data_IF_007523916776
#
_entry.id   IF_007523916776
#
_cell.length_a   1.000
_cell.length_b   1.000
_cell.length_c   1.000
_cell.angle_alpha   90.00
_cell.angle_beta   90.00
_cell.angle_gamma   90.00
#
_symmetry.space_group_name_H-M   'P 1'
#
loop_
_entity.id
_entity.type
_entity.pdbx_description
1 polymer ?
#
# COMPACT_ATOMS: atom_id res chain seq x y z
N UNK A 1 14.51 32.71 -19.27
CA UNK A 1 13.99 32.23 -20.60
C UNK A 1 12.71 32.15 -20.21
N UNK A 2 11.58 32.26 -20.93
CA UNK A 2 10.11 31.84 -20.72
C UNK A 2 10.16 30.38 -21.52
N UNK A 3 10.68 29.27 -21.41
CA UNK A 3 10.36 28.15 -22.37
C UNK A 3 9.15 27.92 -22.25
N UNK A 4 8.63 28.07 -23.71
CA UNK A 4 7.04 27.64 -24.03
C UNK A 4 7.25 25.99 -23.92
N UNK A 5 6.59 25.34 -23.20
CA UNK A 5 6.63 24.06 -23.56
C UNK A 5 6.37 23.68 -24.97
N UNK A 6 6.87 22.30 -25.41
CA UNK A 6 6.56 21.76 -26.66
C UNK A 6 5.14 21.24 -27.08
N UNK A 7 5.13 21.16 -27.79
CA UNK A 7 3.56 20.52 -28.49
C UNK A 7 3.60 19.50 -28.03
N UNK A 8 4.76 18.31 -27.72
CA UNK A 8 5.21 17.09 -27.03
C UNK A 8 4.27 16.94 -25.64
N UNK A 9 4.91 18.16 -24.81
CA UNK A 9 4.97 17.92 -23.56
C UNK A 9 3.60 18.81 -23.15
N UNK A 10 2.70 19.63 -24.15
CA UNK A 10 1.31 19.92 -23.51
C UNK A 10 0.55 18.39 -24.36
N UNK A 11 0.50 17.57 -25.15
CA UNK A 11 0.02 16.78 -25.28
C UNK A 11 -0.06 15.80 -24.05
N UNK A 12 1.34 15.93 -24.13
CA UNK A 12 1.41 14.79 -22.18
C UNK A 12 0.59 15.26 -21.30
N UNK A 13 0.61 16.51 -21.23
CA UNK A 13 -0.25 16.88 -20.38
C UNK A 13 -1.52 16.71 -19.98
N UNK A 14 -1.86 17.19 -21.04
CA UNK A 14 -3.36 16.92 -21.87
C UNK A 14 -3.76 15.79 -21.80
N UNK A 15 -3.20 14.57 -21.66
CA UNK A 15 -3.69 13.05 -21.66
C UNK A 15 -3.75 13.14 -19.87
N UNK A 16 -2.72 13.64 -19.50
CA UNK A 16 -2.56 13.66 -17.52
C UNK A 16 -3.94 13.80 -16.96
N UNK A 17 -4.10 14.97 -17.70
CA UNK A 17 -4.94 15.64 -17.24
C UNK A 17 -6.50 15.03 -17.29
N UNK A 18 -6.99 14.29 -18.60
CA UNK A 18 -7.92 13.86 -18.72
C UNK A 18 -7.89 12.40 -17.98
N UNK A 19 -6.71 11.79 -18.53
CA UNK A 19 -6.77 10.42 -17.42
C UNK A 19 -7.42 10.79 -15.80
N UNK A 20 -6.98 12.25 -15.37
CA UNK A 20 -7.29 11.96 -13.71
C UNK A 20 -8.49 12.28 -14.15
N UNK A 21 -9.59 13.35 -14.78
CA UNK A 21 -10.79 13.69 -14.76
C UNK A 21 -11.63 12.44 -15.10
N UNK A 22 -10.93 11.31 -15.88
CA UNK A 22 -12.28 10.05 -15.86
C UNK A 22 -12.23 9.09 -14.71
N UNK A 23 -10.76 8.91 -14.27
CA UNK A 23 -10.68 8.24 -13.20
C UNK A 23 -11.12 8.26 -11.36
N UNK A 24 -11.30 10.33 -11.54
CA UNK A 24 -11.42 10.58 -10.50
C UNK A 24 -12.69 10.27 -9.94
N UNK A 25 -14.05 9.64 -10.29
CA UNK A 25 -15.08 9.57 -9.63
C UNK A 25 -14.98 7.60 -9.04
N UNK A 26 -13.81 7.37 -9.71
CA UNK A 26 -13.75 5.50 -9.72
C UNK A 26 -13.14 5.64 -7.94
N UNK A 27 -13.73 4.85 -7.09
CA UNK A 27 -13.57 4.98 -5.49
C UNK A 27 -13.53 3.28 -5.38
N UNK A 28 -12.29 2.72 -5.18
CA UNK A 28 -12.02 1.51 -5.45
C UNK A 28 -12.97 0.83 -3.77
N UNK A 29 -12.20 1.55 -2.85
CA UNK A 29 -12.57 0.98 -1.29
C UNK A 29 -14.04 1.33 -0.96
N UNK A 30 -14.52 2.65 -1.59
CA UNK A 30 -16.00 3.12 -1.23
C UNK A 30 -16.72 2.30 -1.99
N UNK A 31 -16.51 1.88 -3.10
CA UNK A 31 -17.46 0.69 -3.80
C UNK A 31 -17.21 -1.01 -2.83
N UNK A 32 -16.63 -0.91 -2.31
CA UNK A 32 -16.43 -2.16 -1.17
C UNK A 32 -16.70 -2.27 -0.03
N UNK A 33 -16.81 -1.13 0.57
CA UNK A 33 -17.24 -0.83 2.30
C UNK A 33 -17.95 -1.77 2.73
N UNK A 34 -17.89 -2.52 3.82
CA UNK A 34 -18.90 -2.87 4.72
C UNK A 34 -18.98 -2.10 5.75
N UNK A 35 -20.50 -2.34 5.95
CA UNK A 35 -21.38 -1.39 7.40
C UNK A 35 -20.34 -2.09 8.43
N UNK A 36 -20.29 -1.10 9.57
CA UNK A 36 -20.02 -1.40 10.76
C UNK A 36 -20.43 -2.88 12.07
N UNK A 37 -22.12 -2.77 11.96
CA UNK A 37 -22.88 -3.43 12.19
C UNK A 37 -22.93 -4.95 11.70
N UNK A 38 -22.00 -4.99 10.61
CA UNK A 38 -22.10 -7.00 9.78
C UNK A 38 -20.65 -6.99 11.43
N UNK A 39 -19.75 -6.27 11.57
CA UNK A 39 -19.12 -6.78 12.45
C UNK A 39 -19.53 -6.95 14.33
N UNK A 40 -20.37 -6.01 14.07
CA UNK A 40 -21.10 -6.09 15.93
C UNK A 40 -22.08 -7.78 15.35
N UNK A 41 -22.67 -7.79 14.72
CA UNK A 41 -23.27 -8.96 14.56
C UNK A 41 -22.46 -9.83 14.42
N UNK A 42 -21.50 -10.34 13.25
CA UNK A 42 -20.94 -11.42 13.37
C UNK A 42 -20.23 -11.97 14.67
N UNK A 43 -19.82 -11.01 15.22
CA UNK A 43 -19.05 -11.22 16.45
C UNK A 43 -19.59 -11.99 17.48
N UNK A 44 -21.45 -10.86 17.66
CA UNK A 44 -22.50 -11.33 18.91
C UNK A 44 -22.89 -12.70 18.72
N UNK A 45 -22.83 -12.90 17.03
CA UNK A 45 -23.54 -14.47 16.53
C UNK A 45 -22.73 -15.97 16.98
N UNK A 46 -22.16 -15.90 17.59
CA UNK A 46 -20.58 -17.04 17.97
C UNK A 46 -20.49 -17.37 16.49
N UNK A 47 -19.51 -16.87 15.99
CA UNK A 47 -19.24 -17.14 14.98
C UNK A 47 -19.10 -18.21 14.05
N UNK A 48 -20.36 -18.92 13.83
CA UNK A 48 -20.97 -20.16 13.39
C UNK A 48 -21.50 -19.94 12.13
N UNK A 49 -22.10 -18.66 11.63
CA UNK A 49 -23.05 -18.42 10.11
C UNK A 49 -21.95 -17.29 9.66
N UNK A 50 -21.87 -17.51 7.83
CA UNK A 50 -21.32 -16.57 7.27
C UNK A 50 -22.03 -14.68 7.32
N UNK A 51 -21.24 -14.13 7.20
CA UNK A 51 -22.13 -12.77 7.10
C UNK A 51 -23.22 -12.57 5.92
N UNK A 52 -23.91 -12.05 6.13
CA UNK A 52 -25.21 -12.41 5.23
C UNK A 52 -24.80 -11.31 4.09
N UNK A 53 -23.92 -11.73 2.95
CA UNK A 53 -22.96 -10.84 1.48
C UNK A 53 -23.11 -11.62 0.90
N UNK A 54 -24.37 -11.58 -0.02
CA UNK A 54 -23.85 -11.73 -1.45
C UNK A 54 -24.36 -10.69 -2.45
N UNK A 55 -24.62 -11.04 -3.87
CA UNK A 55 -24.50 -10.54 -4.86
C UNK A 55 -25.65 -9.33 -4.51
N UNK A 56 -27.04 -9.50 -3.89
CA UNK A 56 -27.79 -8.99 -3.81
C UNK A 56 -27.10 -7.56 -3.25
N UNK A 57 -26.17 -8.01 -1.78
CA UNK A 57 -25.86 -6.67 -1.20
C UNK A 57 -24.92 -5.41 -1.77
N UNK A 58 -24.53 -5.97 -3.38
CA UNK A 58 -23.50 -5.32 -3.82
C UNK A 58 -24.38 -4.13 -4.49
N UNK A 59 -25.44 -5.30 -4.96
CA UNK A 59 -26.67 -4.37 -5.84
C UNK A 59 -27.27 -3.68 -5.62
N UNK A 60 -27.57 -3.04 -4.08
CA UNK A 60 -28.03 -2.27 -3.79
C UNK A 60 -27.05 -1.59 -3.00
N UNK A 61 -25.72 -1.08 -3.20
CA UNK A 61 -25.08 -0.47 -3.59
C UNK A 61 -23.98 0.44 -4.81
N UNK A 62 -24.72 1.54 -5.00
CA UNK A 62 -24.62 1.87 -6.67
C UNK A 62 -23.79 2.16 -6.75
N UNK A 63 -22.64 2.19 -7.69
CA UNK A 63 -21.60 3.14 -8.31
C UNK A 63 -22.13 4.61 -8.37
N UNK A 64 -20.76 5.20 -7.64
CA UNK A 64 -21.07 6.71 -7.46
C UNK A 64 -20.67 7.23 -9.55
N UNK A 65 -20.96 6.42 -9.95
CA UNK A 65 -20.19 6.86 -11.51
C UNK A 65 -21.00 6.08 -12.66
N UNK A 66 -21.17 6.54 -13.95
CA UNK A 66 -22.27 5.75 -15.00
C UNK A 66 -20.55 5.12 -15.79
N UNK A 67 -20.76 3.42 -15.21
CA UNK A 67 -19.76 2.51 -15.51
C UNK A 67 -19.34 2.29 -17.36
N UNK A 68 -20.14 2.27 -17.92
CA UNK A 68 -20.22 2.40 -19.35
C UNK A 68 -19.77 3.81 -19.94
N UNK A 69 -20.24 4.86 -19.55
CA UNK A 69 -19.82 5.82 -20.06
C UNK A 69 -18.72 5.90 -19.56
N UNK A 70 -18.06 5.94 -18.38
CA UNK A 70 -16.37 5.80 -18.07
C UNK A 70 -15.19 5.05 -18.89
N UNK A 71 -16.16 3.87 -19.32
CA UNK A 71 -15.82 3.07 -20.07
C UNK A 71 -14.87 3.38 -21.46
N UNK A 72 -16.41 3.94 -21.92
CA UNK A 72 -16.03 4.96 -23.71
C UNK A 72 -15.26 5.60 -23.82
N UNK A 73 -15.06 6.92 -22.10
CA UNK A 73 -14.37 8.03 -22.04
C UNK A 73 -12.82 7.59 -22.05
N UNK A 74 -12.78 6.49 -21.32
CA UNK A 74 -11.08 5.63 -21.21
C UNK A 74 -10.71 5.13 -22.70
N UNK A 75 -11.69 4.24 -23.40
CA UNK A 75 -11.02 3.92 -24.92
C UNK A 75 -10.72 4.86 -25.50
N UNK A 76 -11.74 6.02 -25.97
CA UNK A 76 -11.32 7.18 -26.45
C UNK A 76 -10.35 7.61 -26.10
N UNK A 77 -9.82 8.17 -25.02
CA UNK A 77 -8.57 8.13 -24.23
C UNK A 77 -7.18 7.84 -25.04
N UNK A 78 -7.03 6.50 -24.80
CA UNK A 78 -6.45 5.65 -25.35
C UNK A 78 -6.39 5.39 -26.78
N UNK A 79 -7.31 5.55 -27.48
CA UNK A 79 -7.07 5.84 -28.63
C UNK A 79 -6.23 6.98 -29.57
N UNK A 80 -6.72 8.02 -28.12
CA UNK A 80 -6.47 9.17 -29.10
C UNK A 80 -4.55 9.91 -28.57
N UNK A 81 -4.40 8.85 -27.34
CA UNK A 81 -2.79 8.72 -27.29
C UNK A 81 -1.58 8.12 -28.29
N UNK A 82 -2.57 6.86 -28.67
CA UNK A 82 -1.86 6.29 -29.36
C UNK A 82 -1.83 7.01 -31.01
N UNK A 83 -3.05 7.41 -31.22
CA UNK A 83 -2.77 8.75 -32.60
C UNK A 83 -2.16 10.10 -32.58
N UNK A 84 -1.61 10.28 -31.46
CA UNK A 84 -0.89 11.44 -31.29
C UNK A 84 0.54 11.10 -30.93
N UNK A 85 0.68 10.51 -29.85
CA UNK A 85 2.14 10.19 -29.50
C UNK A 85 2.68 8.91 -30.27
N UNK A 86 1.84 7.88 -30.63
CA UNK A 86 2.29 7.14 -31.59
C UNK A 86 2.83 5.56 -30.67
N UNK A 87 2.45 4.62 -31.20
CA UNK A 87 2.73 3.34 -30.61
C UNK A 87 3.91 2.75 -29.92
N UNK A 88 5.10 3.53 -30.20
CA UNK A 88 6.42 3.49 -29.97
C UNK A 88 6.66 3.88 -28.62
N UNK A 89 6.08 5.32 -28.23
CA UNK A 89 6.11 6.27 -27.54
C UNK A 89 6.07 5.98 -25.76
N UNK A 90 6.99 5.83 -25.22
CA UNK A 90 7.50 5.44 -23.74
C UNK A 90 6.27 5.98 -22.55
N UNK A 91 6.29 7.02 -22.84
CA UNK A 91 5.25 8.03 -21.82
C UNK A 91 4.13 7.48 -22.19
N UNK A 92 3.49 7.74 -23.13
CA UNK A 92 2.26 7.50 -24.00
C UNK A 92 1.71 5.73 -23.41
N UNK A 93 3.12 4.76 -23.58
CA UNK A 93 2.93 3.59 -23.04
C UNK A 93 2.53 3.17 -21.48
N UNK A 94 2.78 3.81 -20.83
CA UNK A 94 2.61 3.89 -19.20
C UNK A 94 1.26 5.06 -18.95
N UNK A 95 0.81 5.94 -20.13
CA UNK A 95 -0.80 6.42 -19.95
C UNK A 95 -1.44 4.85 -20.25
N UNK A 96 -1.80 4.51 -21.37
CA UNK A 96 -1.93 3.44 -21.79
C UNK A 96 -2.42 2.74 -20.70
N UNK A 97 -1.33 2.16 -20.45
CA UNK A 97 -0.95 1.08 -19.25
C UNK A 97 -2.21 1.22 -18.15
N UNK A 98 -1.89 2.67 -17.78
CA UNK A 98 -3.19 2.97 -16.60
C UNK A 98 -3.99 2.81 -16.89
N UNK A 99 -4.72 3.40 -18.63
CA UNK A 99 -5.89 3.61 -18.97
C UNK A 99 -6.72 2.03 -18.59
N UNK A 100 -5.78 0.91 -19.33
CA UNK A 100 -6.06 -0.72 -19.20
C UNK A 100 -6.39 -1.15 -18.12
N UNK A 101 -5.90 -0.37 -17.12
CA UNK A 101 -5.93 -0.65 -15.41
C UNK A 101 -6.92 -0.42 -14.91
N UNK A 102 -7.70 1.30 -14.93
CA UNK A 102 -8.75 1.51 -14.82
C UNK A 102 -9.56 0.70 -15.56
N UNK A 103 -10.12 0.47 -16.55
CA UNK A 103 -11.05 -0.21 -17.31
C UNK A 103 -11.00 -1.88 -16.72
N UNK A 104 -10.07 -2.54 -15.97
CA UNK A 104 -10.47 -3.45 -15.47
C UNK A 104 -11.02 -3.35 -14.47
N UNK A 105 -10.76 -2.34 -13.30
CA UNK A 105 -11.55 -1.32 -11.86
C UNK A 105 -12.78 -1.87 -12.43
N UNK A 106 -13.11 -1.02 -13.47
CA UNK A 106 -14.65 -0.46 -13.31
C UNK A 106 -15.47 -2.04 -13.44
N UNK A 107 -14.80 -3.22 -14.59
CA UNK A 107 -15.41 -4.64 -14.76
C UNK A 107 -14.88 -5.06 -13.47
N UNK A 108 -14.20 -5.41 -12.59
CA UNK A 108 -14.11 -5.76 -11.40
C UNK A 108 -15.45 -5.14 -10.41
N UNK A 109 -15.48 -4.08 -10.04
CA UNK A 109 -16.54 -3.23 -9.52
C UNK A 109 -17.75 -3.77 -10.13
N UNK A 110 -17.79 -4.00 -11.22
CA UNK A 110 -19.51 -4.24 -11.76
C UNK A 110 -20.00 -5.77 -11.79
N UNK A 111 -18.54 -6.62 -11.02
CA UNK A 111 -18.73 -8.00 -11.18
C UNK A 111 -18.91 -8.34 -9.03
N UNK A 112 -18.74 -6.92 -8.49
CA UNK A 112 -18.83 -7.34 -7.05
C UNK A 112 -19.62 -8.49 -6.40
N UNK A 113 -19.44 -9.31 -5.76
CA UNK A 113 -20.31 -10.48 -5.43
C UNK A 113 -20.05 -11.47 -6.24
N UNK A 114 -19.62 -11.87 -7.10
CA UNK A 114 -19.37 -12.75 -7.96
C UNK A 114 -17.82 -13.35 -8.43
N UNK A 115 -18.30 -14.66 -9.05
CA UNK A 115 -16.70 -14.91 -8.91
C UNK A 115 -15.95 -14.31 -9.90
N UNK A 116 -16.53 -13.54 -10.81
CA UNK A 116 -15.63 -12.40 -11.65
C UNK A 116 -14.79 -11.48 -11.19
N UNK A 117 -15.43 -11.55 -9.67
CA UNK A 117 -14.44 -10.07 -9.15
C UNK A 117 -13.21 -10.53 -8.71
N UNK A 118 -13.16 -11.50 -8.18
CA UNK A 118 -11.76 -12.68 -7.84
C UNK A 118 -10.60 -12.78 -8.81
N UNK A 119 -11.35 -12.84 -9.74
CA UNK A 119 -10.30 -13.49 -11.15
C UNK A 119 -9.72 -11.80 -11.48
N UNK A 120 -10.75 -10.79 -11.53
CA UNK A 120 -9.96 -9.22 -12.21
C UNK A 120 -9.13 -8.92 -10.97
N UNK A 121 -9.69 -9.27 -9.52
CA UNK A 121 -8.64 -8.29 -8.45
C UNK A 121 -7.38 -9.52 -8.51
N UNK A 122 -7.09 -10.75 -8.79
CA UNK A 122 -5.92 -11.20 -9.14
C UNK A 122 -5.19 -10.54 -10.22
N UNK A 123 -5.83 -10.52 -11.59
CA UNK A 123 -5.08 -9.76 -12.63
C UNK A 123 -4.84 -8.16 -12.48
N UNK A 124 -5.69 -7.74 -11.87
CA UNK A 124 -4.96 -6.25 -10.57
C UNK A 124 -3.49 -6.35 -9.82
N UNK A 125 -3.81 -6.66 -8.76
CA UNK A 125 -3.12 -6.94 -7.59
C UNK A 125 -1.91 -8.36 -7.71
N UNK A 126 -2.73 -9.10 -8.19
CA UNK A 126 -1.25 -10.46 -8.36
C UNK A 126 -2.13 -11.21 -7.51
N UNK A 127 -1.48 -12.32 -7.17
CA UNK A 127 -1.61 -13.65 -6.45
C UNK A 127 -0.85 -13.77 -5.66
N UNK A 128 -1.08 -14.97 -4.47
CA UNK A 128 -0.41 -14.99 -3.12
C UNK A 128 0.81 -15.84 -3.50
N UNK A 129 0.88 -16.58 -4.83
CA UNK A 129 1.43 -18.24 -5.24
C UNK A 129 2.41 -16.93 -6.75
N UNK A 130 2.09 -15.64 -6.64
CA UNK A 130 3.37 -15.32 -7.86
C UNK A 130 4.51 -15.33 -7.20
N UNK A 131 5.33 -15.44 -8.21
CA UNK A 131 7.35 -15.19 -7.97
C UNK A 131 7.68 -14.03 -7.90
N UNK A 132 8.24 -13.64 -6.39
CA UNK A 132 9.05 -12.48 -6.91
C UNK A 132 9.96 -11.83 -7.78
N UNK A 133 10.07 -11.26 -8.73
CA UNK A 133 10.97 -10.95 -10.09
C UNK A 133 12.68 -11.00 -9.67
N UNK A 134 12.80 -12.08 -10.19
CA UNK A 134 14.19 -12.69 -10.09
C UNK A 134 14.18 -13.83 -9.05
N UNK A 135 13.22 -14.20 -8.18
CA UNK A 135 13.29 -15.06 -6.85
C UNK A 135 12.68 -16.44 -7.51
N UNK A 136 12.96 -17.15 -6.88
CA UNK A 136 12.24 -18.61 -7.27
C UNK A 136 11.27 -19.07 -6.31
N UNK A 137 11.09 -18.24 -4.97
CA UNK A 137 9.90 -17.93 -4.30
C UNK A 137 8.77 -17.21 -4.25
N UNK A 138 7.90 -17.95 -4.03
CA UNK A 138 6.90 -17.09 -3.95
C UNK A 138 6.29 -15.85 -2.73
N UNK A 139 5.45 -14.78 -2.98
CA UNK A 139 4.49 -14.19 -1.96
C UNK A 139 3.78 -14.80 -0.59
N UNK A 140 4.22 -15.78 -0.87
CA UNK A 140 3.32 -16.86 0.71
C UNK A 140 4.34 -16.98 1.04
N UNK A 141 5.66 -17.78 0.59
CA UNK A 141 6.88 -18.57 1.07
C UNK A 141 7.60 -17.12 2.17
N UNK A 142 7.43 -15.86 1.47
CA UNK A 142 8.09 -14.98 2.13
C UNK A 142 7.20 -14.30 3.48
N UNK A 143 5.97 -14.26 2.92
CA UNK A 143 5.07 -13.68 3.83
C UNK A 143 5.42 -14.56 5.38
N UNK A 144 5.31 -16.10 5.02
CA UNK A 144 5.28 -17.22 5.83
C UNK A 144 6.76 -17.15 6.72
N UNK A 145 7.80 -16.78 6.00
CA UNK A 145 8.90 -16.54 6.69
C UNK A 145 9.23 -15.11 7.75
N UNK A 146 8.45 -13.87 7.16
CA UNK A 146 8.03 -12.80 7.95
C UNK A 146 7.49 -13.04 9.21
N UNK A 147 5.78 -13.90 8.91
CA UNK A 147 4.86 -13.97 10.23
C UNK A 147 5.70 -14.83 11.00
N UNK A 148 6.69 -15.38 10.74
CA UNK A 148 7.55 -16.35 11.24
C UNK A 148 8.46 -15.70 12.65
N UNK A 149 9.37 -14.95 11.75
CA UNK A 149 9.84 -14.18 12.48
C UNK A 149 9.23 -13.30 13.80
N UNK A 150 8.51 -12.50 13.19
CA UNK A 150 7.73 -11.26 13.96
C UNK A 150 7.17 -12.51 14.95
N UNK A 151 6.69 -13.73 14.75
CA UNK A 151 5.87 -14.15 16.34
C UNK A 151 7.04 -15.24 17.15
N UNK A 152 8.26 -14.54 16.80
CA UNK A 152 9.31 -15.53 17.77
C UNK A 152 9.31 -14.63 19.03
N UNK A 153 9.47 -15.24 20.23
CA UNK A 153 9.25 -14.51 21.87
C UNK A 153 9.53 -13.13 21.97
N UNK A 154 11.10 -12.98 20.92
CA UNK A 154 11.71 -11.79 21.49
C UNK A 154 10.64 -10.83 21.41
N UNK A 155 9.69 -10.56 19.66
CA UNK A 155 8.66 -9.92 19.66
C UNK A 155 7.86 -9.83 20.15
N UNK A 156 7.25 -10.77 21.41
CA UNK A 156 6.60 -10.40 22.07
C UNK A 156 7.06 -9.26 23.60
N UNK A 157 8.65 -9.70 23.50
CA UNK A 157 8.88 -9.23 24.76
C UNK A 157 9.83 -7.67 24.35
N UNK A 158 9.46 -7.44 23.21
CA UNK A 158 10.03 -6.32 22.29
C UNK A 158 8.50 -4.84 22.10
N UNK A 159 7.31 -5.91 22.53
CA UNK A 159 5.80 -4.97 22.27
C UNK A 159 5.85 -4.43 23.41
N UNK A 160 6.74 -2.77 23.79
CA UNK A 160 6.41 -2.21 24.33
C UNK A 160 4.82 -1.74 24.73
N UNK A 161 4.32 -1.47 25.94
CA UNK A 161 2.81 -0.89 25.53
C UNK A 161 3.10 0.72 25.03
N UNK A 162 2.80 1.21 23.89
CA UNK A 162 2.36 2.14 23.72
C UNK A 162 0.88 2.80 23.93
N UNK A 163 0.48 3.19 25.24
CA UNK A 163 -0.73 3.82 25.56
C UNK A 163 -1.24 4.52 24.64
N UNK A 164 -2.33 4.27 24.27
CA UNK A 164 -3.35 5.20 23.17
C UNK A 164 -3.99 6.15 23.66
N UNK A 165 -2.89 7.34 24.67
CA UNK A 165 -3.88 8.23 25.42
C UNK A 165 -3.64 9.58 24.16
N UNK A 166 -3.24 9.49 23.48
CA UNK A 166 -3.98 10.88 22.37
C UNK A 166 -4.89 11.49 21.80
N UNK A 167 -5.43 11.79 21.96
CA UNK A 167 -7.50 12.18 21.24
C UNK A 167 -7.18 12.34 20.21
N UNK A 168 -8.29 12.71 18.94
CA UNK A 168 -7.84 13.22 17.76
C UNK A 168 -7.33 13.81 17.48
N UNK A 169 -8.14 14.86 18.57
CA UNK A 169 -7.73 16.52 18.36
C UNK A 169 -6.37 16.17 18.26
N UNK A 170 -6.04 16.11 19.67
CA UNK A 170 -4.20 15.77 19.39
C UNK A 170 -3.69 15.72 18.89
N UNK A 171 -4.00 14.42 18.08
CA UNK A 171 -3.49 13.29 16.61
C UNK A 171 -3.38 14.25 15.66
N UNK A 172 -4.39 15.45 15.39
CA UNK A 172 -4.49 16.32 14.09
C UNK A 172 -4.08 17.23 14.57
N UNK A 173 -3.38 17.71 15.72
CA UNK A 173 -2.30 19.04 15.89
C UNK A 173 -1.10 18.65 15.94
N UNK A 174 -0.93 17.54 16.15
CA UNK A 174 0.40 16.70 16.76
C UNK A 174 1.28 16.50 14.89
N UNK A 175 0.29 15.76 14.59
CA UNK A 175 0.83 15.17 12.75
C UNK A 175 0.45 16.66 12.12
N UNK A 176 -0.37 17.76 12.10
CA UNK A 176 -0.24 18.77 11.20
C UNK A 176 1.42 19.96 11.39
N UNK A 177 1.67 20.06 13.05
CA UNK A 177 2.90 20.25 13.12
C UNK A 177 4.06 19.73 12.64
N UNK A 178 4.00 18.53 12.37
CA UNK A 178 5.44 17.46 11.56
C UNK A 178 5.18 17.82 10.20
N UNK A 179 3.56 17.69 9.64
CA UNK A 179 3.86 17.61 8.08
C UNK A 179 3.81 18.74 7.58
N UNK A 180 3.59 19.98 8.91
CA UNK A 180 3.95 21.51 7.88
C UNK A 180 5.57 21.49 8.03
N UNK A 181 6.16 20.93 8.89
CA UNK A 181 7.92 21.01 8.71
C UNK A 181 8.37 20.13 7.49
N UNK A 182 7.54 19.14 7.51
CA UNK A 182 8.53 18.24 6.18
C UNK A 182 8.10 18.71 4.63
N UNK A 183 6.88 19.50 4.59
CA UNK A 183 5.77 20.37 3.44
C UNK A 183 6.87 22.16 3.34
N UNK A 184 6.48 22.08 4.03
CA UNK A 184 7.54 23.61 3.77
C UNK A 184 5.62 24.82 3.51
N UNK A 185 5.27 25.04 4.16
CA UNK A 185 4.09 25.17 4.05
C UNK A 185 3.23 25.52 2.45
N UNK A 186 3.57 24.40 1.95
CA UNK A 186 2.63 23.93 1.02
C UNK A 186 1.06 23.01 1.73
N UNK A 187 -0.57 23.63 1.63
CA UNK A 187 -1.24 23.28 2.17
C UNK A 187 -1.43 22.02 2.38
N UNK A 188 -1.62 21.53 3.05
CA UNK A 188 -1.84 20.06 3.96
C UNK A 188 -2.59 20.49 5.01
N UNK A 189 -3.94 19.33 4.96
CA UNK A 189 -4.82 19.36 5.59
C UNK A 189 -5.11 18.21 6.21
N UNK A 190 -4.17 17.76 7.44
CA UNK A 190 -5.34 17.20 8.86
C UNK A 190 -5.97 17.40 9.41
N UNK A 191 -7.68 16.73 9.20
CA UNK A 191 -8.87 17.00 9.50
C UNK A 191 -9.44 15.81 10.06
N UNK A 192 -10.33 16.65 11.22
CA UNK A 192 -11.08 15.41 11.40
C UNK A 192 -11.94 14.95 11.14
N UNK A 193 -12.45 13.23 10.88
CA UNK A 193 -13.67 12.58 9.65
C UNK A 193 -14.56 11.45 10.68
N UNK A 194 -15.70 11.85 10.99
CA UNK A 194 -16.50 10.63 11.64
C UNK A 194 -16.89 9.87 10.17
N UNK A 195 -16.82 9.58 8.54
CA UNK A 195 -17.11 8.72 8.06
C UNK A 195 -16.11 7.62 7.41
N UNK A 196 -14.90 7.81 8.12
CA UNK A 196 -14.02 6.40 7.79
C UNK A 196 -13.65 5.48 9.05
N UNK A 197 -13.56 4.28 8.31
CA UNK A 197 -13.66 3.27 8.93
C UNK A 197 -12.52 2.36 9.76
N UNK A 198 -11.37 3.14 9.42
CA UNK A 198 -9.86 3.42 9.61
C UNK A 198 -9.95 4.54 10.81
N UNK A 199 -8.78 4.37 11.50
CA UNK A 199 -8.61 5.22 12.58
C UNK A 199 -7.79 6.35 11.81
N UNK A 200 -7.75 6.14 10.61
CA UNK A 200 -7.07 7.40 10.00
C UNK A 200 -7.10 6.53 8.44
N UNK A 201 -7.48 7.84 7.55
CA UNK A 201 -7.56 7.03 5.72
C UNK A 201 -6.36 8.94 5.29
N UNK A 202 -6.18 8.09 4.39
CA UNK A 202 -5.27 9.80 3.31
C UNK A 202 -6.19 9.50 2.13
N UNK A 203 -6.74 11.17 1.92
CA UNK A 203 -7.50 11.58 0.79
C UNK A 203 -6.76 12.99 -0.54
N UNK A 204 -5.94 12.32 -1.67
CA UNK A 204 -5.48 13.66 -1.58
C UNK A 204 -3.85 14.40 -0.95
N UNK A 205 -4.25 15.74 -0.60
CA UNK A 205 -3.83 16.24 0.18
C UNK A 205 -4.17 16.41 1.71
N UNK A 206 -5.09 15.54 2.13
CA UNK A 206 -5.64 15.21 3.21
C UNK A 206 -5.55 14.23 4.14
N UNK A 207 -5.08 14.29 4.91
CA UNK A 207 -5.13 12.97 6.59
C UNK A 207 -6.53 12.91 7.22
N UNK A 208 -7.25 12.04 6.95
CA UNK A 208 -8.52 12.27 8.04
C UNK A 208 -8.50 11.33 9.33
N UNK A 209 -8.64 11.95 10.14
CA UNK A 209 -8.66 11.05 11.47
C UNK A 209 -10.10 10.86 12.18
N UNK A 210 -9.94 9.85 12.87
CA UNK A 210 -11.83 9.06 12.82
C UNK A 210 -11.68 9.96 14.57
N UNK A 211 -12.76 10.38 14.97
CA UNK A 211 -13.27 11.58 15.86
C UNK A 211 -13.63 11.05 17.05
N UNK A 212 -13.44 9.18 17.24
CA UNK A 212 -13.56 8.44 18.19
C UNK A 212 -12.21 7.26 18.44
N UNK A 213 -11.11 7.52 17.85
CA UNK A 213 -10.01 6.87 17.95
C UNK A 213 -8.81 7.31 18.82
N UNK A 214 -8.46 6.52 19.88
CA UNK A 214 -7.45 7.09 20.53
C UNK A 214 -6.17 6.79 19.99
N UNK A 215 -5.43 7.68 19.90
CA UNK A 215 -3.60 7.15 19.40
C UNK A 215 -2.44 7.38 20.28
N UNK A 216 -1.53 6.57 19.96
CA UNK A 216 -0.67 5.76 21.09
C UNK A 216 0.89 7.16 19.70
N UNK A 217 1.89 7.51 20.51
CA UNK A 217 3.37 7.94 20.21
C UNK A 217 3.87 7.23 18.59
N UNK A 218 3.59 5.78 18.82
CA UNK A 218 3.82 5.06 18.03
C UNK A 218 3.03 5.18 16.76
N UNK A 219 1.57 5.22 16.93
CA UNK A 219 0.61 5.76 15.53
C UNK A 219 0.97 7.05 15.43
N UNK A 220 1.14 8.07 15.76
CA UNK A 220 1.79 9.31 15.29
C UNK A 220 2.94 9.20 14.14
N UNK A 221 4.09 8.42 14.98
CA UNK A 221 5.33 7.91 14.35
C UNK A 221 4.82 6.88 12.63
N UNK A 222 4.54 6.08 13.00
CA UNK A 222 3.61 5.66 11.56
C UNK A 222 2.59 6.78 10.36
N UNK A 223 1.88 7.19 10.88
CA UNK A 223 1.39 8.02 10.16
C UNK A 223 1.91 9.32 9.77
N UNK A 224 3.00 9.99 10.32
CA UNK A 224 3.71 11.17 9.56
C UNK A 224 4.35 10.14 8.19
N UNK A 225 5.10 8.87 8.54
CA UNK A 225 6.08 8.49 7.50
C UNK A 225 5.24 8.07 6.56
N UNK A 226 4.26 6.73 6.99
CA UNK A 226 3.57 6.23 5.84
C UNK A 226 2.27 6.74 5.15
N UNK A 227 1.55 7.35 5.90
CA UNK A 227 0.48 7.93 4.95
C UNK A 227 1.40 9.69 4.46
N UNK A 228 1.99 10.58 5.53
CA UNK A 228 2.38 11.71 5.47
C UNK A 228 3.62 11.49 4.28
N UNK A 229 4.87 11.05 4.22
CA UNK A 229 5.72 11.19 3.57
C UNK A 229 5.90 10.21 2.05
N UNK A 230 5.28 9.34 1.82
CA UNK A 230 4.82 8.37 1.06
C UNK A 230 3.74 9.10 0.18
N UNK A 231 1.99 8.29 1.28
CA UNK A 231 1.30 8.76 0.15
C UNK A 231 0.65 10.15 0.01
N UNK A 232 0.71 11.26 0.93
CA UNK A 232 0.62 12.44 0.80
C UNK A 232 1.66 12.78 -0.20
N UNK A 233 3.39 12.79 0.25
CA UNK A 233 4.49 13.47 -0.58
C UNK A 233 4.89 13.38 -1.63
N UNK A 234 4.42 11.61 -2.10
CA UNK A 234 4.36 11.15 -3.80
C UNK A 234 3.08 12.19 -4.47
N UNK A 235 2.22 12.41 -3.56
CA UNK A 235 0.84 12.87 -4.83
C UNK A 235 0.98 14.23 -4.99
N UNK A 236 1.27 15.12 -3.86
CA UNK A 236 2.03 16.42 -4.10
C UNK A 236 3.53 16.21 -5.24
N UNK A 237 4.00 15.83 -5.40
CA UNK A 237 5.37 15.68 -6.18
C UNK A 237 4.44 15.41 -7.50
N UNK A 238 3.88 14.29 -7.88
CA UNK A 238 3.10 14.11 -8.88
C UNK A 238 1.84 15.09 -9.12
N UNK A 239 1.38 15.75 -7.94
CA UNK A 239 0.82 17.09 -8.64
C UNK A 239 1.38 18.34 -9.29
N UNK A 240 2.40 18.24 -8.64
CA UNK A 240 4.17 19.93 -8.93
C UNK A 240 4.76 19.39 -10.82
N UNK A 241 4.31 18.15 -11.40
CA UNK A 241 4.69 17.86 -12.24
C UNK A 241 4.28 18.50 -13.65
N UNK A 242 5.69 19.06 -14.45
CA UNK A 242 4.77 20.26 -15.65
C UNK A 242 3.90 19.86 -16.51
N UNK A 243 4.15 18.42 -16.96
CA UNK A 243 3.33 17.43 -17.80
C UNK A 243 2.55 16.34 -17.39
N UNK A 244 3.71 15.72 -16.38
CA UNK A 244 3.11 14.34 -15.94
C UNK A 244 2.65 14.64 -14.83
N UNK A 245 0.85 14.54 -15.10
CA UNK A 245 0.29 15.34 -13.99
C UNK A 245 -0.26 13.76 -13.41
N UNK A 246 -0.27 12.70 -13.89
CA UNK A 246 -0.95 11.59 -14.15
C UNK A 246 -0.33 10.67 -12.68
N UNK A 247 1.15 11.51 -12.07
CA UNK A 247 1.60 11.26 -11.60
C UNK A 247 1.22 11.09 -10.03
N UNK A 248 -0.10 12.10 -10.03
CA UNK A 248 -0.87 12.39 -8.83
C UNK A 248 -1.48 11.63 -8.28
N UNK A 249 -2.09 10.67 -8.93
CA UNK A 249 -3.28 9.56 -8.78
C UNK A 249 -2.58 7.90 -8.67
N UNK A 250 -2.64 6.85 -7.92
CA UNK A 250 -2.19 5.49 -8.24
C UNK A 250 -3.53 4.96 -8.96
N UNK A 251 -2.87 4.33 -9.91
CA UNK A 251 -3.83 3.07 -10.58
C UNK A 251 -3.31 1.53 -10.12
N UNK A 252 -3.96 0.75 -10.10
CA UNK A 252 -3.54 -0.92 -9.28
C UNK A 252 -2.54 -1.19 -9.19
N UNK A 253 -1.76 -0.56 -10.57
CA UNK A 253 -0.40 -1.09 -10.70
C UNK A 253 0.89 -0.83 -10.33
N UNK A 254 0.30 0.68 -9.64
CA UNK A 254 1.34 1.29 -8.71
C UNK A 254 1.23 0.89 -7.39
N UNK A 255 0.04 0.48 -6.48
CA UNK A 255 -0.35 0.15 -5.48
C UNK A 255 0.65 -0.77 -4.59
N UNK A 256 1.61 -2.06 -5.45
CA UNK A 256 2.88 -2.50 -4.86
C UNK A 256 3.61 -1.92 -4.63
N UNK A 257 4.46 -0.61 -5.67
CA UNK A 257 5.16 0.12 -5.10
C UNK A 257 5.22 1.00 -4.58
N UNK A 258 4.03 1.63 -3.94
CA UNK A 258 3.30 2.96 -2.83
C UNK A 258 3.79 2.10 -1.31
N UNK A 259 2.74 0.91 -1.46
CA UNK A 259 2.45 0.50 -0.23
C UNK A 259 3.87 -0.46 -0.07
N UNK A 260 4.77 -0.25 -0.47
CA UNK A 260 5.98 -1.30 -0.08
C UNK A 260 6.81 -0.22 0.52
N UNK A 261 6.53 0.92 -0.33
CA UNK A 261 7.85 1.93 -0.40
C UNK A 261 7.51 2.65 1.03
N UNK A 262 5.91 2.70 1.67
CA UNK A 262 5.70 2.90 2.80
C UNK A 262 6.27 2.26 3.78
N UNK A 263 5.48 1.00 3.92
CA UNK A 263 6.30 0.00 4.46
C UNK A 263 8.26 -0.47 4.74
N UNK A 264 8.73 0.56 3.60
CA UNK A 264 10.26 0.45 3.83
C UNK A 264 10.55 1.25 4.81
N UNK A 265 9.47 2.43 4.67
CA UNK A 265 10.18 3.76 5.05
C UNK A 265 9.86 3.81 6.36
N UNK A 266 8.89 2.82 7.01
CA UNK A 266 8.63 2.97 8.52
C UNK A 266 9.79 1.79 8.87
N UNK A 267 9.99 0.74 8.11
CA UNK A 267 11.54 0.28 8.45
C UNK A 267 12.90 0.82 9.14
N UNK A 268 13.03 1.79 7.74
CA UNK A 268 14.69 2.83 7.89
C UNK A 268 13.91 3.52 8.76
N UNK A 269 13.13 4.35 9.12
CA UNK A 269 12.64 5.33 10.69
C UNK A 269 12.48 4.40 11.61
N UNK A 270 12.62 3.26 11.78
CA UNK A 270 12.03 2.45 13.04
C UNK A 270 10.77 2.84 13.63
N UNK A 271 10.03 3.37 13.06
CA UNK A 271 8.79 3.35 13.46
C UNK A 271 7.70 2.42 12.99
N UNK A 272 7.89 0.99 12.60
CA UNK A 272 7.27 0.18 12.37
C UNK A 272 7.47 -0.63 14.12
N UNK A 273 6.75 -1.55 14.21
CA UNK A 273 6.58 -2.34 15.80
C UNK A 273 6.52 -4.13 14.89
N UNK A 274 6.97 -5.25 15.63
CA UNK A 274 6.88 -6.50 15.16
C UNK A 274 5.28 -7.11 15.18
N UNK A 275 4.71 -6.52 16.06
CA UNK A 275 3.02 -6.62 15.98
C UNK A 275 2.39 -5.78 14.41
N UNK A 276 2.53 -4.78 13.95
CA UNK A 276 2.67 -4.08 13.17
C UNK A 276 3.27 -5.23 11.72
N UNK A 277 4.77 -5.73 11.57
CA UNK A 277 5.30 -6.30 10.65
C UNK A 277 4.45 -8.17 10.52
N UNK A 278 4.04 -8.03 11.79
CA UNK A 278 3.24 -9.34 11.61
C UNK A 278 1.95 -9.37 10.89
N UNK A 279 1.00 -8.33 10.98
CA UNK A 279 -0.20 -8.07 10.37
C UNK A 279 -0.10 -7.87 9.04
N UNK A 280 1.00 -7.43 8.55
CA UNK A 280 1.59 -6.99 6.76
C UNK A 280 1.54 -8.72 6.31
N UNK A 281 2.33 -9.30 7.15
CA UNK A 281 2.52 -10.71 6.94
C UNK A 281 1.14 -11.80 6.65
N UNK A 282 0.61 -11.80 7.89
CA UNK A 282 -1.09 -11.90 8.02
C UNK A 282 -1.88 -11.93 6.95
N UNK A 283 -1.93 -10.92 5.91
CA UNK A 283 -2.69 -10.63 5.46
C UNK A 283 -2.26 -11.60 4.14
N UNK A 284 -0.80 -11.53 3.65
CA UNK A 284 -0.82 -12.53 2.71
C UNK A 284 -1.12 -13.95 2.97
N UNK A 285 -1.17 -14.25 3.89
CA UNK A 285 -1.33 -15.58 4.62
C UNK A 285 -2.90 -15.85 3.87
N UNK A 286 -3.89 -14.60 4.50
CA UNK A 286 -5.13 -14.67 4.33
C UNK A 286 -5.57 -14.80 2.74
N UNK A 287 -5.20 -14.44 1.94
CA UNK A 287 -5.06 -13.99 1.08
C UNK A 287 -4.57 -15.47 0.12
N UNK A 288 -3.89 -16.36 0.47
CA UNK A 288 -3.35 -17.56 0.17
C UNK A 288 -4.54 -18.27 0.36
N UNK A 289 -5.22 -18.40 1.59
CA UNK A 289 -6.37 -19.45 2.32
C UNK A 289 -8.04 -18.93 1.15
N UNK A 290 -7.95 -17.61 0.85
CA UNK A 290 -9.15 -17.61 -0.26
C UNK A 290 -9.17 -18.03 -1.31
N UNK A 291 -7.48 -17.71 -2.15
CA UNK A 291 -7.08 -18.28 -2.74
C UNK A 291 -7.20 -20.26 -3.38
N UNK A 292 -6.91 -20.75 -2.27
CA UNK A 292 -6.91 -22.12 -2.34
C UNK A 292 -8.57 -22.88 -1.79
N UNK A 293 -10.26 -21.62 -1.69
CA UNK A 293 -11.19 -21.85 -2.03
C UNK A 293 -11.42 -21.94 -0.21
N UNK A 294 -10.90 -21.45 0.82
CA UNK A 294 -11.48 -20.67 2.26
C UNK A 294 -12.46 -19.83 2.19
N UNK A 295 -13.20 -20.25 3.04
CA UNK A 295 -14.42 -19.14 3.36
C UNK A 295 -14.13 -17.98 4.57
N UNK A 296 -15.04 -17.06 4.68
CA UNK A 296 -14.74 -16.50 5.87
C UNK A 296 -14.43 -16.90 6.91
N UNK A 297 -15.44 -18.29 7.54
CA UNK A 297 -15.31 -18.02 9.01
C UNK A 297 -14.16 -19.28 9.00
N UNK A 298 -13.58 -20.26 7.73
CA UNK A 298 -12.31 -20.48 8.22
C UNK A 298 -10.69 -19.53 8.20
N UNK A 299 -11.15 -18.21 7.50
CA UNK A 299 -10.01 -17.56 7.87
C UNK A 299 -10.00 -16.69 9.01
N UNK A 300 -11.16 -16.62 9.31
CA UNK A 300 -11.43 -15.79 10.46
C UNK A 300 -10.81 -17.02 12.05
N UNK A 301 -10.91 -18.30 11.82
CA UNK A 301 -10.75 -19.33 12.87
C UNK A 301 -9.54 -19.26 12.80
N UNK A 302 -8.80 -19.43 11.46
CA UNK A 302 -7.75 -19.83 11.61
C UNK A 302 -6.77 -18.57 12.59
N UNK A 303 -7.13 -17.15 12.36
CA UNK A 303 -6.44 -16.43 12.90
C UNK A 303 -6.73 -16.07 14.18
N UNK A 304 -7.92 -17.06 15.14
CA UNK A 304 -8.14 -17.08 16.18
C UNK A 304 -7.34 -17.95 16.59
N UNK A 305 -7.29 -18.96 16.17
CA UNK A 305 -6.19 -20.17 16.54
C UNK A 305 -4.73 -19.47 16.21
N UNK A 306 -4.16 -18.78 15.86
CA UNK A 306 -3.10 -17.91 15.63
C UNK A 306 -3.05 -17.19 16.99
N UNK A 307 -3.88 -17.02 17.87
CA UNK A 307 -3.94 -16.13 19.28
C UNK A 307 -4.23 -14.54 18.59
N UNK A 308 -5.01 -13.99 17.34
CA UNK A 308 -5.43 -12.84 17.03
C UNK A 308 -6.52 -12.91 17.51
N UNK A 309 -6.63 -11.30 18.43
CA UNK A 309 -8.14 -11.02 18.89
C UNK A 309 -9.45 -10.88 17.76
N UNK A 310 -10.50 -11.11 18.47
CA UNK A 310 -11.67 -11.90 17.72
C UNK A 310 -11.99 -10.35 16.71
N UNK A 311 -11.70 -8.69 17.09
CA UNK A 311 -12.05 -7.87 15.81
C UNK A 311 -10.84 -7.67 14.83
N UNK A 312 -9.49 -8.15 15.18
CA UNK A 312 -8.46 -8.47 14.38
C UNK A 312 -8.47 -9.56 13.15
N UNK A 313 -8.97 -10.82 14.02
CA UNK A 313 -9.57 -11.38 12.92
C UNK A 313 -10.17 -11.68 12.15
N UNK A 314 -11.45 -10.80 12.41
CA UNK A 314 -12.98 -10.41 11.71
C UNK A 314 -12.11 -9.01 10.32
N UNK A 315 -11.17 -8.06 10.84
CA UNK A 315 -10.82 -7.26 10.26
C UNK A 315 -10.05 -7.92 8.89
N UNK A 316 -8.74 -8.55 9.41
CA UNK A 316 -7.83 -9.27 8.12
C UNK A 316 -9.06 -9.88 7.55
N UNK A 317 -9.79 -10.93 7.86
CA UNK A 317 -10.82 -11.45 6.93
C UNK A 317 -11.57 -10.11 5.71
N UNK A 318 -12.23 -9.94 6.99
CA UNK A 318 -12.83 -8.90 5.71
C UNK A 318 -12.40 -7.70 5.07
N UNK A 319 -11.26 -7.56 4.37
CA UNK A 319 -9.90 -7.37 3.43
C UNK A 319 -9.91 -7.89 2.53
N UNK A 320 -9.88 -9.12 2.92
CA UNK A 320 -9.74 -10.27 1.76
C UNK A 320 -11.40 -10.34 1.16
N UNK A 321 -12.06 -10.15 1.57
CA UNK A 321 -13.51 -10.75 1.50
C UNK A 321 -14.30 -9.85 1.23
N UNK A 322 -14.08 -8.06 1.16
CA UNK A 322 -14.85 -7.02 0.59
C UNK A 322 -14.64 -7.07 -0.75
N UNK A 323 -15.79 -6.75 -1.42
CA UNK A 323 -16.11 -7.16 -2.89
C UNK A 323 -16.42 -8.49 -3.61
N UNK A 324 -15.73 -9.31 -2.74
CA UNK A 324 -15.93 -10.65 -3.39
C UNK A 324 -16.98 -11.42 -2.86
N UNK A 325 -16.80 -12.92 -2.37
CA UNK A 325 -18.11 -13.53 -1.59
C UNK A 325 -17.54 -14.34 -0.44
N UNK A 326 -18.30 -14.21 0.30
CA UNK A 326 -18.21 -14.85 2.23
C UNK A 326 -17.95 -16.55 2.02
N UNK A 327 -18.41 -17.23 1.04
CA UNK A 327 -18.46 -18.67 0.91
C UNK A 327 -17.05 -18.99 0.07
N UNK A 328 -16.20 -17.99 0.03
CA UNK A 328 -15.58 -18.81 -1.04
C UNK A 328 -15.46 -18.47 -2.52
N UNK A 329 -14.42 -18.65 -3.40
CA UNK A 329 -14.14 -18.60 -5.05
C UNK A 329 -14.03 -16.91 -5.47
N UNK A 330 -14.24 -15.92 -4.29
CA UNK A 330 -14.10 -14.66 -4.81
C UNK A 330 -13.66 -13.77 -3.76
N UNK A 331 -12.38 -13.38 -4.25
CA UNK A 331 -11.82 -12.46 -3.03
C UNK A 331 -10.91 -11.18 -3.70
N UNK A 332 -10.45 -10.23 -2.76
CA UNK A 332 -9.55 -8.98 -2.71
C UNK A 332 -8.47 -9.04 -2.76
N UNK A 333 -7.45 -9.52 -3.19
CA UNK A 333 -6.17 -9.92 -3.71
C UNK A 333 -5.62 -8.26 -3.31
N UNK A 334 -5.44 -6.85 -3.15
CA UNK A 334 -4.84 -5.53 -2.96
C UNK A 334 -3.82 -5.97 -1.81
N UNK A 335 -4.21 -6.41 -0.44
CA UNK A 335 -3.01 -6.63 0.42
C UNK A 335 -1.75 -7.53 0.03
N UNK A 336 -1.72 -8.30 -1.06
CA UNK A 336 -0.54 -8.79 -1.05
C UNK A 336 0.26 -7.90 -1.72
N UNK A 337 -0.42 -6.44 -2.08
CA UNK A 337 0.93 -5.53 -2.70
C UNK A 337 1.73 -4.66 -2.00
N UNK A 338 1.62 -5.06 -0.03
CA UNK A 338 2.80 -4.43 1.12
C UNK A 338 3.98 -5.35 0.64
N UNK A 339 3.44 -6.63 0.93
CA UNK A 339 5.00 -7.76 1.12
C UNK A 339 5.43 -7.60 -0.29
N UNK A 340 5.06 -7.44 -1.38
CA UNK A 340 5.39 -7.63 -2.73
C UNK A 340 5.66 -6.43 -2.97
N UNK A 341 6.07 -5.07 -2.60
CA UNK A 341 6.01 -4.23 -2.86
C UNK A 341 7.37 -4.14 -2.33
N UNK A 342 7.67 -3.89 -0.85
CA UNK A 342 8.45 -3.74 0.07
C UNK A 342 9.72 -4.56 -0.55
N UNK A 343 9.89 -6.05 -1.00
CA UNK A 343 10.88 -6.77 -1.40
C UNK A 343 11.27 -6.00 -3.04
N UNK A 344 10.36 -5.52 -3.86
CA UNK A 344 9.81 -4.93 -5.09
C UNK A 344 11.76 -3.48 -4.74
N UNK A 345 10.79 -2.78 -3.96
CA UNK A 345 12.06 -1.56 -3.67
C UNK A 345 12.79 -1.56 -3.20
N UNK A 346 13.35 -3.03 -1.95
CA UNK A 346 14.78 -2.97 -2.05
C UNK A 346 15.62 -3.63 -2.54
N UNK A 347 15.05 -4.67 -3.50
CA UNK A 347 15.65 -4.72 -4.44
C UNK A 347 16.19 -3.78 -5.66
N UNK A 348 15.18 -2.87 -5.62
CA UNK A 348 15.20 -1.97 -6.86
C UNK A 348 16.20 -1.19 -6.66
N UNK A 349 16.35 -0.46 -5.04
CA UNK A 349 17.53 0.41 -4.56
C UNK A 349 18.96 -0.46 -4.58
N UNK A 350 18.57 -1.71 -4.01
CA UNK A 350 20.02 -2.52 -4.29
C UNK A 350 20.45 -2.58 -6.12
N UNK A 351 19.64 -2.66 -6.58
CA UNK A 351 20.38 -2.77 -8.34
C UNK A 351 20.53 -1.79 -9.14
N UNK A 352 19.86 -0.73 -8.62
CA UNK A 352 20.54 0.91 -8.86
C UNK A 352 21.55 1.06 -8.19
N UNK A 353 22.06 1.01 -7.04
CA UNK A 353 23.51 0.56 -6.15
C UNK A 353 24.51 -0.38 -7.13
N UNK A 354 23.89 -1.23 -7.30
CA UNK A 354 24.81 -2.08 -8.07
C UNK A 354 25.26 -1.63 -9.49
N UNK A 355 24.20 -1.37 -10.15
CA UNK A 355 24.61 -1.07 -11.66
C UNK A 355 24.56 0.54 -11.78
N UNK A 356 25.61 1.03 -10.83
CA UNK A 356 25.72 2.31 -10.72
C UNK A 356 25.09 3.41 -10.99
N UNK A 357 23.80 3.22 -11.08
CA UNK A 357 22.71 4.28 -11.40
C UNK A 357 22.01 4.78 -10.00
N UNK A 358 22.94 5.60 -8.66
CA UNK A 358 22.33 5.54 -7.57
C UNK A 358 21.16 6.63 -8.06
N UNK A 359 21.58 7.63 -9.02
CA UNK A 359 20.29 8.69 -9.37
C UNK A 359 18.77 8.35 -9.36
N UNK A 360 18.38 6.80 -9.25
CA UNK A 360 17.03 6.38 -10.11
C UNK A 360 16.39 6.56 -8.60
N UNK A 361 17.17 6.01 -7.41
CA UNK A 361 16.43 5.54 -6.06
C UNK A 361 15.71 6.91 -5.90
N UNK A 362 16.05 8.42 -5.19
CA UNK A 362 14.88 9.80 -5.66
C UNK A 362 14.19 9.38 -6.61
N UNK A 363 14.09 8.98 -7.98
CA UNK A 363 12.65 8.34 -8.34
C UNK A 363 11.48 8.29 -7.93
N UNK A 364 11.45 6.65 -7.12
CA UNK A 364 10.67 6.32 -6.12
C UNK A 364 9.65 7.42 -5.71
N UNK A 365 10.30 8.56 -5.55
CA UNK A 365 9.25 9.58 -4.62
C UNK A 365 8.65 10.73 -5.77
N UNK A 366 8.95 10.45 -7.41
CA UNK A 366 8.13 11.06 -8.54
C UNK A 366 7.26 11.34 -8.28
N UNK A 367 6.39 10.33 -8.54
CA UNK A 367 4.59 10.37 -7.40
C UNK A 367 4.43 9.06 -7.97
N UNK A 368 2.97 8.75 -7.90
CA UNK A 368 2.34 7.13 -7.83
C UNK A 368 2.58 6.61 -9.09
N UNK A 369 4.03 5.83 -9.38
CA UNK A 369 4.32 5.23 -10.31
C UNK A 369 4.20 3.95 -10.03
N UNK A 370 4.90 3.00 -10.90
CA UNK A 370 4.99 1.36 -10.55
C UNK A 370 6.79 1.54 -10.82
N UNK A 371 7.34 0.68 -10.26
CA UNK A 371 8.63 0.96 -9.85
C UNK A 371 9.81 0.42 -11.84
N UNK A 372 8.85 -0.72 -12.59
CA UNK A 372 8.80 -0.73 -13.92
C UNK A 372 9.06 0.57 -14.79
N UNK A 373 8.51 1.44 -14.52
CA UNK A 373 8.60 2.62 -15.13
C UNK A 373 9.76 3.66 -14.64
N UNK A 374 10.21 3.35 -13.98
CA UNK A 374 11.53 4.25 -13.26
C UNK A 374 12.35 4.78 -14.61
N UNK A 375 12.66 3.64 -15.06
CA UNK A 375 13.77 4.04 -16.17
C UNK A 375 13.31 4.77 -17.33
N UNK A 376 12.24 5.04 -17.57
CA UNK A 376 11.59 5.63 -18.77
C UNK A 376 10.93 6.93 -18.01
N UNK A 377 10.93 7.25 -17.18
CA UNK A 377 10.36 8.25 -16.14
C UNK A 377 11.53 9.04 -15.81
N UNK A 378 12.54 8.48 -15.44
CA UNK A 378 14.31 9.07 -15.70
C UNK A 378 14.57 9.93 -16.93
N UNK A 379 14.09 9.26 -18.27
CA UNK A 379 15.11 9.43 -18.89
C UNK A 379 14.01 10.79 -19.77
N UNK A 380 12.64 10.64 -19.16
CA UNK A 380 11.95 11.86 -19.58
C UNK A 380 12.00 13.23 -18.37
N UNK A 381 12.83 12.74 -17.11
CA UNK A 381 13.54 13.36 -16.25
C UNK A 381 14.99 14.62 -17.18
N UNK A 382 15.55 13.76 -17.66
CA UNK A 382 16.78 14.14 -18.14
C UNK A 382 16.36 15.28 -19.23
N UNK A 383 15.37 14.62 -20.10
CA UNK A 383 14.72 15.01 -21.44
C UNK A 383 14.15 16.40 -20.75
N UNK A 384 13.80 16.95 -19.66
CA UNK A 384 12.70 17.89 -18.96
C UNK A 384 11.14 17.79 -19.68
N UNK A 385 10.69 16.75 -19.32
CA UNK A 385 9.31 16.59 -19.98
C UNK A 385 8.94 16.23 -18.04
N UNK A 386 9.81 15.94 -17.25
CA UNK A 386 9.58 15.97 -15.84
C UNK A 386 10.32 16.56 -15.33
N UNK A 387 9.80 17.06 -13.76
CA UNK A 387 10.44 17.70 -13.32
C UNK A 387 11.21 16.65 -11.66
N UNK A 388 12.48 16.80 -11.11
CA UNK A 388 13.16 16.16 -9.97
C UNK A 388 11.80 16.06 -8.72
N UNK A 389 11.67 14.76 -7.84
CA UNK A 389 11.05 15.15 -6.80
C UNK A 389 11.19 16.29 -5.75
N UNK A 390 10.26 17.08 -5.31
CA UNK A 390 10.56 18.18 -4.22
C UNK A 390 10.64 17.33 -3.13
N UNK A 391 9.18 16.66 -2.92
CA UNK A 391 9.47 16.23 -1.22
C UNK A 391 10.08 14.76 -0.90
N UNK A 392 11.71 14.60 -0.31
CA UNK A 392 11.76 13.03 -0.44
C UNK A 392 12.27 13.31 0.95
N UNK A 393 11.73 12.26 1.52
CA UNK A 393 12.31 11.81 3.22
C UNK A 393 13.90 11.72 3.47
N UNK A 394 14.17 12.17 4.62
CA UNK A 394 15.25 12.44 4.82
C UNK A 394 16.20 11.61 4.65
N UNK A 395 16.12 10.49 4.85
CA UNK A 395 16.82 9.35 4.46
C UNK A 395 17.18 9.04 2.61
N UNK A 396 16.77 9.60 1.92
CA UNK A 396 16.87 9.71 0.27
C UNK A 396 17.32 10.96 -0.35
N UNK A 397 17.26 12.09 0.73
CA UNK A 397 17.96 13.54 0.44
C UNK A 397 19.48 13.43 -0.13
N UNK A 398 20.02 12.39 0.79
CA UNK A 398 21.22 11.93 0.62
C UNK A 398 21.53 10.52 0.75
N UNK A 399 21.68 9.78 -0.67
CA UNK A 399 21.45 8.86 -0.77
C UNK A 399 22.93 8.01 -0.54
N UNK A 400 24.05 8.51 -0.09
CA UNK A 400 25.15 8.12 0.19
C UNK A 400 24.86 7.16 2.02
N UNK A 401 24.04 7.71 2.26
CA UNK A 401 23.65 6.78 3.72
C UNK A 401 22.99 5.91 3.20
N UNK A 402 22.13 5.62 2.59
CA UNK A 402 21.48 4.55 1.84
C UNK A 402 22.57 3.48 0.77
N UNK A 403 23.72 3.96 0.38
CA UNK A 403 23.88 3.76 -0.29
C UNK A 403 25.29 2.96 0.89
N UNK A 404 25.70 2.80 1.92
CA UNK A 404 26.17 2.57 2.74
C UNK A 404 25.56 1.42 3.37
N UNK A 405 24.49 1.54 3.79
CA UNK A 405 23.25 0.55 4.33
C UNK A 405 22.91 -0.64 4.02
N UNK A 406 22.34 -0.34 2.51
CA UNK A 406 21.90 -1.54 1.74
C UNK A 406 23.81 -1.82 1.33
N UNK A 407 24.82 -1.69 1.18
CA UNK A 407 25.84 -1.58 1.24
C UNK A 407 26.06 -3.34 1.96
N UNK A 408 26.21 -2.32 3.21
CA UNK A 408 26.28 -3.16 4.50
C UNK A 408 25.27 -4.44 4.50
N UNK A 409 24.42 -4.26 4.17
CA UNK A 409 23.55 -4.81 4.85
C UNK A 409 22.85 -6.34 3.04
N UNK A 410 23.89 -5.64 2.23
CA UNK A 410 24.03 -6.88 0.66
C UNK A 410 25.57 -7.88 1.20
N UNK A 411 26.53 -7.01 1.77
CA UNK A 411 27.36 -8.12 2.27
C UNK A 411 27.40 -8.64 3.26
N UNK A 412 26.18 -8.52 4.27
CA UNK A 412 26.28 -9.84 5.63
C UNK A 412 24.88 -10.81 4.22
N UNK A 413 24.67 -10.73 3.84
CA UNK A 413 23.55 -11.64 2.94
C UNK A 413 24.50 -13.24 2.95
N UNK A 414 25.88 -13.00 2.83
CA UNK A 414 26.63 -14.06 2.14
C UNK A 414 27.56 -14.80 3.35
N UNK A 415 27.08 -14.38 4.80
CA UNK A 415 27.43 -14.79 6.07
C UNK A 415 26.92 -15.96 6.60
N UNK A 416 27.49 -17.00 7.05
CA UNK A 416 26.89 -17.83 7.45
C UNK A 416 26.00 -17.95 9.14
N UNK A 417 25.05 -17.23 8.88
CA UNK A 417 24.06 -16.91 10.04
C UNK A 417 23.89 -17.49 10.77
N UNK A 418 23.84 -18.85 10.50
CA UNK A 418 23.33 -20.29 11.23
C UNK A 418 24.69 -20.55 12.06
N UNK A 419 25.76 -20.81 11.47
CA UNK A 419 26.88 -20.70 12.43
C UNK A 419 27.03 -19.41 13.61
N UNK A 420 26.93 -18.05 13.40
CA UNK A 420 26.90 -17.03 14.18
C UNK A 420 25.54 -17.29 15.31
N UNK A 421 24.22 -17.66 14.61
CA UNK A 421 23.37 -17.88 15.27
C UNK A 421 23.51 -18.83 16.53
N UNK A 422 24.12 -20.15 15.93
CA UNK A 422 24.55 -21.37 17.15
C UNK A 422 25.78 -20.54 18.04
N UNK A 423 26.52 -19.69 18.15
CA UNK A 423 27.92 -19.48 18.64
C UNK A 423 26.64 -18.76 19.99
N UNK A 424 26.33 -17.49 19.33
CA UNK A 424 25.70 -16.77 20.78
C UNK A 424 24.25 -17.29 21.09
N UNK A 425 23.63 -18.44 20.47
CA UNK A 425 22.72 -19.12 20.99
C UNK A 425 23.02 -20.02 22.10
N UNK A 426 24.66 -20.08 22.53
CA UNK A 426 25.41 -21.18 23.48
C UNK A 426 25.32 -19.99 24.31
N UNK A 427 26.12 -18.90 24.12
CA UNK A 427 25.98 -17.79 25.05
C UNK A 427 24.97 -16.85 25.84
N UNK A 428 23.99 -17.49 25.05
CA UNK A 428 22.66 -17.00 25.81
C UNK A 428 22.23 -17.44 26.69
N UNK A 429 22.27 -19.23 26.79
CA UNK A 429 22.10 -20.19 27.78
C UNK A 429 22.07 -19.53 29.02
N UNK A 430 22.86 -19.17 29.60
CA UNK A 430 23.12 -18.98 30.94
C UNK A 430 22.72 -16.90 31.35
N UNK A 431 22.02 -16.41 30.11
CA UNK A 431 21.06 -15.29 30.50
C UNK A 431 20.09 -15.61 30.97
N UNK A 432 19.61 -14.79 31.80
CA UNK A 432 17.91 -15.31 32.59
C UNK A 432 17.06 -14.66 31.89
N UNK A 433 15.84 -15.13 31.07
CA UNK A 433 15.01 -14.81 30.56
C UNK A 433 13.88 -14.10 31.66
N UNK A 434 13.92 -12.38 31.16
CA UNK A 434 12.83 -11.94 32.16
C UNK A 434 11.49 -12.40 31.26
N UNK A 435 10.34 -12.75 32.22
CA UNK A 435 8.93 -13.03 31.72
C UNK A 435 8.77 -11.77 30.94
N UNK A 436 7.61 -12.34 29.97
CA UNK A 436 7.04 -11.26 29.21
C UNK A 436 5.73 -10.01 29.99
N UNK A 437 5.75 -9.01 30.08
CA UNK A 437 5.02 -8.50 30.68
C UNK A 437 3.35 -8.16 29.98
N UNK A 438 3.54 -9.07 28.92
CA UNK A 438 2.59 -8.35 27.76
C UNK A 438 1.80 -9.40 27.01
N UNK A 439 0.91 -9.50 26.64
CA UNK A 439 -0.19 -10.55 25.67
C UNK A 439 -0.28 -8.95 24.12
N UNK A 440 0.10 -9.73 22.84
CA UNK A 440 0.17 -8.82 21.46
C UNK A 440 -0.87 -8.28 21.48
N UNK A 441 -0.76 -6.86 21.63
CA UNK A 441 -1.97 -5.89 21.74
C UNK A 441 -2.41 -4.95 20.48
N UNK A 442 -3.67 -4.71 20.82
CA UNK A 442 -4.09 -3.59 19.50
C UNK A 442 -3.26 -2.58 18.90
N UNK A 443 -3.22 -3.06 17.71
CA UNK A 443 -2.57 -1.94 16.78
C UNK A 443 -3.33 -1.53 16.02
N UNK A 444 -2.79 0.04 14.67
CA UNK A 444 -3.89 0.39 14.15
C UNK A 444 -3.99 -0.56 12.76
N UNK A 445 -5.03 -0.28 12.01
CA UNK A 445 -5.73 -0.63 10.77
C UNK A 445 -5.51 0.55 9.84
N UNK A 446 -4.80 0.40 8.50
CA UNK A 446 -4.67 1.24 7.43
C UNK A 446 -5.53 0.76 6.49
N UNK A 447 -6.51 1.74 5.99
CA UNK A 447 -6.95 1.77 5.01
C UNK A 447 -6.25 2.95 3.46
N UNK A 448 -5.21 2.70 3.22
CA UNK A 448 -4.96 3.87 2.54
C UNK A 448 -5.96 4.01 0.79
N UNK A 449 -6.63 5.24 0.66
CA UNK A 449 -7.31 4.84 -0.62
C UNK A 449 -6.33 5.35 -1.73
N UNK A 450 -5.19 4.95 -2.12
CA UNK A 450 -4.63 4.84 -3.11
C UNK A 450 -4.88 4.90 -4.52
N UNK A 451 -6.30 4.04 -4.75
CA UNK A 451 -6.89 3.37 -5.74
C UNK A 451 -8.20 4.29 -6.10
#
# INVERSE_FOLDING_TARGET
MSDSATPYQQDIRRFSDELIRIQAPIKILDAIKWPSELQEEFLSNKPKQLPKLGKDFYQNIPLSFDTQKTQDELLSLKADIQRKLGKRDKLGKILISNVDQYRIVIDMLNNRGNPEFGRLSQQLYGSAKDKLHGDRHTLKQLGDRLSHIFSLPAARHMSKHHPKIVTAPEAVKALSDRLVGYFHDDKIYVKLSDGIVSDAAVGGDTVKINTRAMFSESDLNVYEVHEGWVHVGTTLNGRDQPHATWLSVGSPRVTASQEGLAVLLEMLTLSSNPGRARRISDRVTAVDMAENGADFIEIYRYFREHNLGAKDSYKVTQRVFRGGMVEGGSFFTKDISYVRGYVENINFIRSAIMSGLPELIPMLFLGKLAIEDIPVLYEAYLEGTISAPKYLPPMFKDISGLYAWFGFASGLGNIDLKGVQRHFARQFKSVPVLEPDSELFEDIEFDSPSD
#
